data_IF_227005247384
#
_entry.id   IF_227005247384
#
_cell.length_a   1.000
_cell.length_b   1.000
_cell.length_c   1.000
_cell.angle_alpha   90.00
_cell.angle_beta   90.00
_cell.angle_gamma   90.00
#
_symmetry.space_group_name_H-M   'P 1'
#
loop_
_entity.id
_entity.type
_entity.pdbx_description
1 polymer ?
#
# COMPACT_ATOMS: atom_id res chain seq x y z
N UNK A 1 9.00 9.55 -8.19
CA UNK A 1 9.01 8.61 -7.31
C UNK A 1 9.93 7.71 -8.06
N UNK A 2 10.37 7.02 -6.79
CA UNK A 2 11.66 5.81 -7.04
C UNK A 2 10.59 4.68 -7.44
N UNK A 3 11.52 3.75 -8.36
CA UNK A 3 10.92 2.26 -8.28
C UNK A 3 9.84 2.07 -7.83
N UNK A 4 10.32 1.54 -6.74
CA UNK A 4 9.53 1.05 -5.57
C UNK A 4 7.78 1.54 -5.33
N UNK A 5 8.20 2.58 -5.61
CA UNK A 5 6.69 3.60 -5.55
C UNK A 5 5.78 3.44 -6.85
N UNK A 6 6.84 3.74 -8.33
CA UNK A 6 5.56 3.36 -9.48
C UNK A 6 5.49 2.01 -9.48
N UNK A 7 5.90 1.27 -8.89
CA UNK A 7 5.26 -0.02 -9.35
C UNK A 7 4.30 -0.85 -8.20
N UNK A 8 4.38 -0.23 -6.61
CA UNK A 8 3.22 -0.47 -5.76
C UNK A 8 2.37 0.83 -6.49
N UNK A 9 2.34 1.97 -7.20
CA UNK A 9 1.14 2.90 -7.60
C UNK A 9 0.35 1.69 -8.78
N UNK A 10 1.03 1.91 -9.49
CA UNK A 10 0.81 0.76 -10.50
C UNK A 10 0.03 -0.05 -10.37
N UNK A 11 0.44 -1.27 -9.13
CA UNK A 11 -0.26 -2.86 -8.87
C UNK A 11 -1.54 -1.79 -8.21
N UNK A 12 -1.41 -1.00 -6.83
CA UNK A 12 -2.72 -0.47 -6.56
C UNK A 12 -3.80 0.31 -7.46
N UNK A 13 -3.65 0.73 -8.34
CA UNK A 13 -4.89 1.39 -9.32
C UNK A 13 -5.00 0.73 -10.15
N UNK A 14 -3.86 -0.76 -10.79
CA UNK A 14 -4.85 -1.27 -12.23
C UNK A 14 -5.63 -2.48 -11.21
N UNK A 15 -5.04 -2.91 -10.02
CA UNK A 15 -5.47 -4.21 -9.20
C UNK A 15 -6.48 -3.94 -7.96
N UNK A 16 -6.33 -2.87 -7.94
CA UNK A 16 -7.61 -2.43 -6.78
C UNK A 16 -6.95 -2.74 -5.19
N UNK A 17 -6.08 -3.42 -5.02
CA UNK A 17 -5.41 -4.04 -4.05
C UNK A 17 -4.71 -2.69 -3.02
N UNK A 18 -3.81 -3.43 -2.43
CA UNK A 18 -2.63 -2.90 -1.50
C UNK A 18 -1.08 -3.54 -1.50
N UNK A 19 -0.60 -2.51 -1.18
CA UNK A 19 0.89 -2.69 -1.60
C UNK A 19 1.72 -1.59 -0.69
N UNK A 20 2.26 -2.55 0.12
CA UNK A 20 3.43 -2.09 1.57
C UNK A 20 4.86 -2.06 0.74
N UNK A 21 6.15 -1.41 1.40
CA UNK A 21 7.18 -0.98 1.03
C UNK A 21 7.79 -0.95 2.76
N UNK A 22 8.67 -1.40 2.78
CA UNK A 22 9.13 -1.68 4.03
C UNK A 22 10.41 -2.82 4.14
N UNK A 23 10.76 -3.21 5.09
CA UNK A 23 11.93 -4.62 5.61
C UNK A 23 10.98 -5.49 5.35
N UNK A 24 12.02 -6.92 4.82
CA UNK A 24 11.12 -8.30 5.09
C UNK A 24 10.24 -8.64 6.12
N UNK A 25 11.35 -8.61 7.17
CA UNK A 25 10.99 -9.04 8.25
C UNK A 25 9.76 -8.45 8.87
N UNK A 26 9.25 -6.95 8.61
CA UNK A 26 7.62 -6.53 8.71
C UNK A 26 6.68 -6.60 8.09
N UNK A 27 6.64 -7.41 6.96
CA UNK A 27 6.18 -7.25 5.65
C UNK A 27 4.33 -7.40 6.47
N UNK A 28 4.29 -8.58 7.66
CA UNK A 28 2.76 -8.86 8.05
C UNK A 28 2.21 -6.94 8.34
N UNK A 29 3.23 -6.46 9.01
CA UNK A 29 3.11 -5.38 9.99
C UNK A 29 2.65 -4.11 9.08
N UNK A 30 3.25 -4.66 8.15
CA UNK A 30 3.44 -3.19 7.12
C UNK A 30 1.85 -3.22 5.88
N UNK A 31 1.57 -4.45 5.70
CA UNK A 31 0.14 -4.97 5.20
C UNK A 31 -0.89 -4.53 6.37
N UNK A 32 -0.79 -4.41 7.68
CA UNK A 32 -1.29 -4.33 8.26
C UNK A 32 -1.63 -2.66 8.77
N UNK A 33 -0.41 -1.71 8.20
CA UNK A 33 -0.84 -0.04 8.67
C UNK A 33 0.17 0.20 9.37
N UNK A 34 0.74 -0.73 10.65
CA UNK A 34 1.60 -0.62 11.87
C UNK A 34 3.07 -0.36 11.50
N UNK A 35 3.66 -0.56 10.25
CA UNK A 35 4.62 -0.16 10.03
C UNK A 35 5.32 0.03 8.72
N UNK A 36 6.13 0.77 8.09
CA UNK A 36 7.22 0.89 6.83
C UNK A 36 5.91 1.63 5.81
N UNK A 37 5.46 1.78 5.08
CA UNK A 37 4.58 2.63 3.92
C UNK A 37 3.46 1.26 3.52
N UNK A 38 2.74 1.83 3.74
CA UNK A 38 0.96 1.26 3.37
C UNK A 38 0.24 2.31 2.40
N UNK A 39 0.92 1.31 0.48
CA UNK A 39 -0.13 2.22 -0.35
C UNK A 39 -1.34 1.38 -0.52
N UNK A 40 -2.41 2.43 -0.55
CA UNK A 40 -4.00 1.72 -0.59
C UNK A 40 -4.44 2.77 -1.24
N UNK A 41 -6.01 2.47 -1.99
CA UNK A 41 -7.18 3.09 -2.88
C UNK A 41 -7.83 3.58 -1.60
N UNK A 42 -7.78 4.81 -1.82
CA UNK A 42 -8.44 5.78 -1.00
C UNK A 42 -9.73 5.69 -0.87
N UNK A 43 -10.40 4.50 0.16
CA UNK A 43 -11.62 4.44 0.28
C UNK A 43 -12.63 5.14 0.77
N UNK A 44 -13.34 6.45 0.68
CA UNK A 44 -14.08 7.31 0.96
C UNK A 44 -15.24 6.51 1.41
N UNK A 45 -15.60 6.19 2.81
CA UNK A 45 -16.57 5.49 3.25
C UNK A 45 -17.90 6.14 3.13
N UNK A 46 -18.42 6.08 2.00
CA UNK A 46 -20.07 6.64 2.09
C UNK A 46 -20.88 6.41 2.70
N UNK A 47 -20.63 6.73 3.89
CA UNK A 47 -21.77 6.54 4.58
C UNK A 47 -21.29 7.48 6.35
N UNK A 48 -21.43 8.62 6.13
CA UNK A 48 -21.19 9.41 6.85
C UNK A 48 -23.07 9.89 7.41
#
# INVERSE_FOLDING_TARGET
>A
MGPKVTACAEFVSHCRGIAGIGSLADGSAILAGDKGTLIRLETTDANA
#
